data_IF_513052818630
#
_entry.id   IF_513052818630
#
_cell.length_a   1.000
_cell.length_b   1.000
_cell.length_c   1.000
_cell.angle_alpha   90.00
_cell.angle_beta   90.00
_cell.angle_gamma   90.00
#
_symmetry.space_group_name_H-M   'P 1'
#
loop_
_entity.id
_entity.type
_entity.pdbx_description
1 polymer ?
#
# COMPACT_ATOMS: atom_id res chain seq x y z
N UNK A 1 -16.52 19.03 -14.49
CA UNK A 1 -16.33 18.29 -13.44
C UNK A 1 -14.94 17.69 -13.24
N UNK A 2 -13.83 18.46 -12.60
CA UNK A 2 -12.41 17.82 -12.57
C UNK A 2 -11.83 17.01 -11.55
N UNK A 3 -11.41 15.43 -11.65
CA UNK A 3 -11.12 15.09 -10.73
C UNK A 3 -9.97 15.72 -9.54
N UNK A 4 -10.35 15.76 -8.57
CA UNK A 4 -9.44 16.46 -7.12
C UNK A 4 -8.25 15.52 -7.27
N UNK A 5 -7.26 15.58 -6.91
CA UNK A 5 -6.25 14.83 -6.95
C UNK A 5 -5.55 14.89 -5.76
N UNK A 6 -6.22 14.15 -5.06
CA UNK A 6 -5.63 14.03 -3.19
C UNK A 6 -4.15 13.53 -3.29
N UNK A 7 -3.20 15.02 -3.25
CA UNK A 7 -1.20 14.55 -2.74
C UNK A 7 -1.41 13.56 -1.38
N UNK A 8 -0.88 12.65 -1.27
CA UNK A 8 -0.29 12.15 -0.28
C UNK A 8 0.76 13.08 0.47
N UNK A 9 0.60 13.62 1.74
CA UNK A 9 1.44 14.01 1.94
C UNK A 9 3.27 13.27 2.57
N UNK A 10 4.44 13.16 1.96
CA UNK A 10 5.25 12.10 2.20
C UNK A 10 5.18 13.01 3.80
N UNK A 11 4.85 11.80 4.79
CA UNK A 11 6.23 12.13 5.88
C UNK A 11 7.38 11.91 6.52
N UNK A 12 7.95 13.24 5.88
CA UNK A 12 9.63 12.78 5.92
C UNK A 12 10.42 12.43 7.81
N UNK A 13 10.36 11.41 7.54
CA UNK A 13 11.09 10.70 9.17
C UNK A 13 12.18 11.64 9.27
N UNK A 14 12.29 12.09 9.91
CA UNK A 14 13.15 12.80 10.84
C UNK A 14 14.56 12.09 11.32
N UNK A 15 16.17 12.05 10.61
CA UNK A 15 16.76 10.85 11.35
C UNK A 15 17.16 10.53 12.45
N UNK A 16 17.06 9.54 12.97
CA UNK A 16 17.20 9.31 14.36
C UNK A 16 18.72 9.70 15.11
N UNK A 17 18.80 10.86 15.62
CA UNK A 17 19.76 11.02 16.33
C UNK A 17 19.69 10.84 17.75
N UNK A 18 20.76 9.69 17.99
CA UNK A 18 20.43 8.56 19.06
C UNK A 18 20.21 8.69 20.39
N UNK A 19 19.78 8.15 21.34
CA UNK A 19 19.55 7.89 22.69
C UNK A 19 20.80 8.42 23.46
N UNK A 20 21.37 10.08 23.26
CA UNK A 20 22.39 10.67 24.85
C UNK A 20 22.14 9.92 25.89
N UNK A 21 23.05 9.28 26.28
CA UNK A 21 22.99 8.25 27.53
C UNK A 21 23.75 9.83 28.58
N UNK A 22 22.75 10.27 29.18
CA UNK A 22 23.14 10.99 30.45
C UNK A 22 23.37 10.14 31.74
N UNK A 23 24.29 9.70 31.60
CA UNK A 23 24.57 8.31 32.64
C UNK A 23 25.27 9.48 33.91
N UNK A 24 24.47 10.36 34.75
CA UNK A 24 24.44 11.19 35.88
C UNK A 24 23.39 11.60 36.46
N UNK A 25 23.18 11.57 37.66
CA UNK A 25 21.91 11.69 38.91
C UNK A 25 22.51 13.54 38.61
N UNK A 26 21.44 14.50 38.28
CA UNK A 26 21.61 15.46 38.51
C UNK A 26 22.35 16.40 40.01
N UNK A 27 23.02 16.66 40.73
CA UNK A 27 22.67 17.49 41.89
C UNK A 27 22.30 18.70 41.77
N UNK A 28 21.35 18.76 42.47
CA UNK A 28 20.37 20.04 42.58
C UNK A 28 21.02 21.15 43.11
N UNK A 29 21.53 21.90 42.48
CA UNK A 29 22.21 23.66 42.09
C UNK A 29 20.94 24.45 42.05
N UNK A 30 20.45 24.87 42.53
CA UNK A 30 19.02 25.84 42.72
C UNK A 30 19.73 26.95 42.58
N UNK A 31 19.45 27.52 41.04
CA UNK A 31 19.86 28.62 40.89
C UNK A 31 18.59 29.36 39.84
N UNK A 32 18.23 30.68 41.04
CA UNK A 32 17.19 31.30 40.78
C UNK A 32 17.54 32.25 39.25
N UNK A 33 16.60 31.82 38.02
CA UNK A 33 16.69 32.69 37.30
C UNK A 33 17.62 32.02 35.78
N UNK A 34 16.63 31.11 35.71
CA UNK A 34 16.64 31.05 33.83
C UNK A 34 15.18 30.28 33.52
N UNK A 35 14.44 31.03 32.65
CA UNK A 35 13.16 30.68 31.96
C UNK A 35 13.04 28.82 32.02
N UNK A 36 12.32 28.15 32.31
CA UNK A 36 11.94 27.08 31.74
C UNK A 36 11.33 27.27 30.34
N UNK A 37 12.37 27.55 29.49
CA UNK A 37 12.19 27.38 28.06
C UNK A 37 10.56 26.23 27.81
N UNK A 38 9.83 26.38 27.53
CA UNK A 38 8.64 25.29 26.83
C UNK A 38 9.75 24.14 26.47
N UNK A 39 9.89 23.30 27.04
CA UNK A 39 10.04 21.81 26.66
C UNK A 39 9.16 20.94 25.79
N UNK A 40 9.18 21.47 24.77
CA UNK A 40 8.03 21.25 23.67
C UNK A 40 8.49 19.43 23.70
N UNK A 41 7.57 18.82 23.90
CA UNK A 41 8.30 17.55 23.84
C UNK A 41 8.05 17.40 22.23
N UNK A 42 9.40 17.54 21.52
CA UNK A 42 9.51 17.86 20.08
C UNK A 42 8.42 16.45 19.29
N UNK A 43 7.46 16.72 18.60
CA UNK A 43 6.78 16.09 17.87
C UNK A 43 6.21 14.68 18.71
N UNK A 44 4.84 14.41 18.43
CA UNK A 44 4.46 13.22 18.61
C UNK A 44 4.85 12.15 17.96
N UNK A 45 6.36 11.35 18.87
CA UNK A 45 6.89 10.38 18.20
C UNK A 45 5.94 9.51 18.53
N UNK A 46 5.27 8.78 17.34
CA UNK A 46 4.15 7.78 16.94
C UNK A 46 5.30 6.48 17.31
N UNK A 47 5.52 6.35 18.19
CA UNK A 47 7.05 4.89 18.51
C UNK A 47 6.14 3.89 18.13
N UNK A 48 4.62 3.74 17.94
CA UNK A 48 3.93 2.59 17.36
C UNK A 48 2.78 3.36 16.80
N UNK A 49 2.75 2.45 15.40
CA UNK A 49 1.72 2.94 14.46
C UNK A 49 0.59 1.63 14.18
N UNK A 50 -0.82 1.90 14.56
CA UNK A 50 -1.30 0.58 14.84
C UNK A 50 -2.21 0.51 12.75
N UNK A 51 -1.95 -0.74 13.05
CA UNK A 51 -2.49 -1.40 10.98
C UNK A 51 -3.87 -0.40 10.82
N UNK A 52 -4.50 0.09 10.07
CA UNK A 52 -6.08 0.08 9.85
C UNK A 52 -6.70 -1.09 9.76
N UNK A 53 -7.77 -1.24 10.17
CA UNK A 53 -8.64 -2.10 9.85
C UNK A 53 -9.77 -2.15 9.09
N UNK A 54 -10.04 -1.00 8.22
CA UNK A 54 -10.72 -0.52 7.12
C UNK A 54 -10.17 0.19 6.17
N UNK A 55 -11.30 0.27 5.02
CA UNK A 55 -10.74 1.08 3.88
C UNK A 55 -8.92 0.70 3.10
N UNK A 56 -8.75 -0.61 3.52
CA UNK A 56 -7.43 -0.94 2.66
C UNK A 56 -7.41 -2.76 2.65
N UNK A 57 -8.75 -2.82 2.58
CA UNK A 57 -9.02 -4.56 1.50
C UNK A 57 -8.15 -4.77 0.66
N UNK A 58 -7.45 -5.72 0.37
CA UNK A 58 -6.50 -6.53 -0.27
C UNK A 58 -6.98 -7.38 -1.90
N UNK A 59 -6.23 -7.13 -2.87
CA UNK A 59 -6.52 -7.88 -3.69
C UNK A 59 -5.15 -8.98 -4.24
N UNK A 60 -4.98 -9.06 -3.59
CA UNK A 60 -3.86 -10.32 -3.54
C UNK A 60 -2.17 -9.65 -4.13
N UNK A 61 -2.09 -10.47 -4.85
CA UNK A 61 -0.56 -10.10 -5.18
C UNK A 61 -0.40 -8.51 -5.85
N UNK A 62 0.35 -7.91 -5.42
CA UNK A 62 1.26 -6.09 -5.83
C UNK A 62 0.19 -5.34 -4.78
N UNK A 63 -1.03 -5.84 -4.14
CA UNK A 63 -1.84 -4.92 -3.53
C UNK A 63 -1.67 -4.47 -2.56
N UNK A 64 -0.29 -4.66 -1.49
CA UNK A 64 0.10 -4.01 -0.65
C UNK A 64 0.93 -2.74 -1.12
N UNK A 65 1.50 -2.82 -2.25
CA UNK A 65 2.28 -1.29 -3.08
C UNK A 65 1.45 -0.22 -2.66
N UNK A 66 2.36 0.98 -3.26
CA UNK A 66 1.31 2.53 -3.48
C UNK A 66 0.78 1.25 -5.05
N UNK A 67 -0.69 2.65 -5.38
CA UNK A 67 -0.95 2.28 -6.72
C UNK A 67 0.11 2.48 -8.02
N UNK A 68 -0.37 1.24 -8.55
CA UNK A 68 0.99 1.38 -9.45
C UNK A 68 0.36 2.25 -10.80
N UNK A 69 1.22 3.08 -10.80
CA UNK A 69 1.69 3.79 -12.64
C UNK A 69 1.22 2.98 -13.71
N UNK A 70 0.76 3.56 -14.81
CA UNK A 70 0.92 2.91 -16.41
C UNK A 70 2.08 2.46 -16.86
N UNK A 71 3.12 2.79 -16.35
CA UNK A 71 4.75 1.84 -16.66
C UNK A 71 4.75 1.26 -15.91
N UNK A 72 4.56 1.16 -14.76
CA UNK A 72 4.87 -0.18 -13.23
C UNK A 72 3.52 -1.14 -14.20
N UNK A 73 2.68 -0.61 -15.12
CA UNK A 73 1.39 -1.71 -15.14
C UNK A 73 2.01 -2.60 -16.48
N UNK A 74 2.79 -1.75 -17.57
CA UNK A 74 3.29 -2.20 -18.79
C UNK A 74 4.62 -3.04 -18.47
N UNK A 75 5.20 -2.45 -17.34
CA UNK A 75 6.40 -3.62 -16.94
C UNK A 75 5.94 -5.05 -16.42
N UNK A 76 4.85 -4.98 -15.51
CA UNK A 76 4.15 -6.23 -15.75
C UNK A 76 3.79 -7.25 -16.27
N UNK A 77 2.99 -6.18 -17.30
CA UNK A 77 2.45 -6.87 -18.32
C UNK A 77 3.46 -7.78 -19.90
N UNK A 78 4.55 -6.96 -19.92
CA UNK A 78 6.13 -7.32 -20.49
C UNK A 78 6.71 -8.22 -19.71
N UNK A 79 6.86 -8.51 -18.37
CA UNK A 79 7.00 -9.47 -17.69
C UNK A 79 6.43 -10.90 -17.92
N UNK A 80 4.95 -11.10 -18.13
CA UNK A 80 4.01 -11.81 -18.80
C UNK A 80 4.65 -12.65 -19.79
N UNK A 81 4.61 -11.68 -21.05
CA UNK A 81 4.34 -11.50 -22.28
C UNK A 81 6.35 -12.49 -22.42
N UNK A 82 7.53 -11.69 -21.72
CA UNK A 82 8.48 -12.33 -21.51
C UNK A 82 8.54 -13.80 -21.37
N UNK A 83 7.82 -14.03 -20.69
CA UNK A 83 7.85 -15.25 -19.82
C UNK A 83 7.16 -16.46 -20.34
N UNK A 84 6.35 -15.91 -21.68
CA UNK A 84 5.55 -16.80 -22.36
C UNK A 84 4.30 -16.94 -22.46
N UNK A 85 3.61 -16.22 -20.84
CA UNK A 85 2.04 -16.59 -20.56
C UNK A 85 1.30 -15.67 -21.42
N UNK A 86 0.00 -16.42 -21.69
CA UNK A 86 -1.02 -15.70 -22.12
C UNK A 86 -1.49 -14.66 -21.31
N UNK A 87 -1.77 -12.94 -21.46
CA UNK A 87 -2.53 -12.34 -20.79
C UNK A 87 -4.07 -12.45 -20.71
N UNK A 88 -5.11 -12.37 -19.85
CA UNK A 88 -6.30 -12.50 -19.86
C UNK A 88 -6.68 -11.38 -18.54
N UNK A 89 -7.99 -10.84 -19.25
CA UNK A 89 -8.45 -9.69 -17.80
C UNK A 89 -9.58 -10.18 -17.58
N UNK A 90 -9.95 -9.62 -16.18
CA UNK A 90 -11.28 -10.50 -15.82
C UNK A 90 -12.02 -9.06 -14.85
N UNK A 91 -13.10 -8.78 -14.78
CA UNK A 91 -14.06 -8.15 -14.00
C UNK A 91 -14.82 -8.53 -13.38
N UNK A 92 -15.55 -7.82 -11.90
CA UNK A 92 -16.19 -7.80 -11.31
C UNK A 92 -16.68 -6.55 -10.43
N UNK A 93 -18.08 -6.67 -10.19
CA UNK A 93 -18.37 -5.53 -9.20
C UNK A 93 -18.52 -5.94 -7.90
N UNK A 94 -18.28 -7.22 -7.53
CA UNK A 94 -18.16 -7.67 -5.96
C UNK A 94 -16.55 -8.41 -5.77
N UNK A 95 -15.37 -7.69 -5.48
CA UNK A 95 -14.38 -7.43 -5.39
C UNK A 95 -13.70 -8.31 -4.39
N UNK A 96 -14.34 -9.29 -3.88
CA UNK A 96 -13.97 -10.64 -2.11
C UNK A 96 -14.57 -11.81 -2.79
N UNK A 97 -13.71 -12.40 -1.92
CA UNK A 97 -14.71 -14.19 -1.94
C UNK A 97 -15.46 -14.04 -0.66
N UNK A 98 -16.80 -14.56 -0.50
CA UNK A 98 -17.34 -15.24 0.42
C UNK A 98 -17.86 -16.61 0.13
N UNK A 99 -19.17 -17.06 1.55
CA UNK A 99 -19.24 -18.37 1.69
C UNK A 99 -20.89 -18.44 1.78
N UNK A 100 -21.73 -18.52 0.37
CA UNK A 100 -22.80 -18.64 0.57
C UNK A 100 -23.53 -20.12 0.21
N UNK A 101 -22.67 -20.67 -0.75
CA UNK A 101 -22.87 -21.88 -1.35
C UNK A 101 -22.55 -23.33 -0.42
N UNK A 102 -21.45 -23.20 0.32
CA UNK A 102 -20.91 -24.30 0.81
C UNK A 102 -19.77 -23.62 1.84
N UNK A 103 -19.32 -25.01 2.82
CA UNK A 103 -18.73 -24.50 3.64
C UNK A 103 -17.40 -25.40 4.12
N UNK A 104 -17.28 -26.46 3.20
CA UNK A 104 -16.49 -27.12 3.25
C UNK A 104 -15.36 -26.80 2.83
N UNK A 105 -13.87 -27.05 3.39
CA UNK A 105 -12.75 -27.09 3.35
C UNK A 105 -12.36 -27.22 1.43
N UNK A 106 -11.61 -25.74 1.35
CA UNK A 106 -11.31 -25.71 -0.16
C UNK A 106 -12.22 -24.85 -0.78
N UNK A 107 -13.54 -25.05 -0.15
CA UNK A 107 -14.67 -24.36 -0.62
C UNK A 107 -15.07 -22.54 -0.62
N UNK A 108 -15.17 -21.27 -1.85
CA UNK A 108 -15.37 -20.17 -1.72
C UNK A 108 -16.02 -19.83 -2.71
N UNK A 109 -16.86 -19.00 -2.66
CA UNK A 109 -17.63 -18.09 -3.92
C UNK A 109 -16.63 -17.31 -3.93
N UNK A 110 -17.13 -16.43 -5.00
CA UNK A 110 -16.49 -15.04 -5.97
C UNK A 110 -15.15 -15.05 -6.03
N UNK A 111 -14.37 -16.38 -5.90
CA UNK A 111 -13.41 -16.53 -6.35
C UNK A 111 -13.19 -16.64 -7.90
N UNK A 112 -14.10 -16.64 -9.09
CA UNK A 112 -13.97 -16.71 -10.55
C UNK A 112 -14.59 -15.21 -10.63
N UNK A 113 -13.86 -14.92 -11.45
CA UNK A 113 -14.46 -13.31 -12.05
C UNK A 113 -15.25 -13.62 -13.62
N UNK A 114 -15.58 -12.25 -14.26
CA UNK A 114 -15.85 -12.80 -15.30
C UNK A 114 -15.26 -11.88 -16.27
N UNK A 115 -14.93 -13.02 -17.17
CA UNK A 115 -13.67 -12.87 -18.32
C UNK A 115 -13.47 -11.68 -19.15
N UNK A 116 -13.24 -10.37 -19.14
CA UNK A 116 -12.90 -10.00 -20.79
C UNK A 116 -12.68 -10.18 -22.17
N UNK A 117 -13.76 -10.36 -22.82
CA UNK A 117 -13.61 -10.86 -24.29
C UNK A 117 -12.82 -12.34 -24.20
N UNK A 118 -11.20 -12.12 -24.32
CA UNK A 118 -10.97 -14.03 -24.86
C UNK A 118 -9.31 -13.25 -24.18
N UNK A 119 -8.53 -14.46 -23.92
CA UNK A 119 -7.35 -14.57 -23.83
C UNK A 119 -6.46 -13.90 -24.82
N UNK A 120 -5.62 -13.13 -24.70
CA UNK A 120 -4.77 -12.40 -25.95
C UNK A 120 -4.08 -13.66 -26.31
N UNK A 121 -4.72 -14.70 -26.81
CA UNK A 121 -3.16 -15.57 -27.64
C UNK A 121 -2.20 -14.98 -29.13
N UNK A 122 -1.14 -15.21 -28.77
CA UNK A 122 -0.06 -14.61 -29.88
C UNK A 122 0.06 -12.82 -29.32
N UNK A 123 -0.70 -12.31 -28.60
CA UNK A 123 0.02 -11.24 -28.07
C UNK A 123 1.34 -10.96 -27.70
N UNK A 124 2.48 -9.74 -28.33
CA UNK A 124 3.63 -9.42 -28.03
C UNK A 124 3.93 -8.13 -27.76
N UNK A 125 2.53 -7.52 -27.40
CA UNK A 125 2.76 -5.86 -27.25
C UNK A 125 1.71 -5.91 -26.04
N UNK A 126 2.41 -5.43 -24.97
CA UNK A 126 1.83 -5.01 -23.59
C UNK A 126 1.04 -4.07 -24.10
N UNK A 127 0.96 -2.59 -24.83
CA UNK A 127 0.29 -1.65 -25.04
C UNK A 127 -1.66 -2.05 -25.89
N UNK A 128 -1.53 -3.44 -26.53
CA UNK A 128 -2.74 -3.76 -26.74
C UNK A 128 -3.36 -4.08 -25.95
N UNK A 129 -3.05 -4.62 -24.60
CA UNK A 129 -3.18 -5.16 -22.93
C UNK A 129 -4.10 -4.19 -22.70
N UNK A 130 -3.10 -2.92 -22.51
CA UNK A 130 -3.55 -1.61 -21.77
C UNK A 130 -4.54 -1.30 -22.44
N UNK A 131 -4.88 -1.25 -23.66
CA UNK A 131 -6.06 -0.92 -24.09
C UNK A 131 -7.39 -1.76 -24.28
N UNK A 132 -7.04 -2.82 -23.37
CA UNK A 132 -8.34 -3.21 -23.40
C UNK A 132 -8.69 -3.32 -21.66
N UNK A 133 -7.96 -3.05 -21.09
CA UNK A 133 -8.04 -2.44 -19.60
C UNK A 133 -9.14 -1.12 -19.77
#
# INVERSE_FOLDING_TARGET
MAPTVMASSATSVAPFQGLKSTAGLPVSRRSTNSGFGNVSNGGRIKCMQVWPIEGIKKFETLSYLPPLTVEDLLKQIEYLLRSKWVPCLEFSKVGFVYRENHRSPGYYDGRYWTMWKLPMFGCTDATQVLKEL
#
